data_IF_396901609338
#
_entry.id   IF_396901609338
#
_cell.length_a   1.000
_cell.length_b   1.000
_cell.length_c   1.000
_cell.angle_alpha   90.00
_cell.angle_beta   90.00
_cell.angle_gamma   90.00
#
_symmetry.space_group_name_H-M   'P 1'
#
loop_
_entity.id
_entity.type
_entity.pdbx_description
1 polymer ?
#
# COMPACT_ATOMS: atom_id res chain seq x y z
N UNK A 1 -33.78 -15.19 20.15
CA UNK A 1 -33.16 -14.03 19.81
C UNK A 1 -31.79 -14.75 19.66
N UNK A 2 -31.18 -15.19 19.15
CA UNK A 2 -29.86 -15.66 18.85
C UNK A 2 -29.32 -14.66 18.73
N UNK A 3 -27.81 -14.82 19.90
CA UNK A 3 -26.37 -13.54 19.16
C UNK A 3 -25.52 -13.95 18.58
N UNK A 4 -25.48 -13.63 17.25
CA UNK A 4 -24.48 -13.96 16.30
C UNK A 4 -23.33 -13.62 16.66
N UNK A 5 -22.46 -14.26 17.23
CA UNK A 5 -21.13 -14.27 17.93
C UNK A 5 -20.51 -13.72 16.58
N UNK A 6 -19.95 -12.48 16.58
CA UNK A 6 -18.63 -12.01 15.47
C UNK A 6 -17.68 -12.87 15.67
N UNK A 7 -17.52 -13.64 14.79
CA UNK A 7 -16.05 -13.84 14.78
C UNK A 7 -14.93 -12.80 14.47
N UNK A 8 -14.02 -12.65 16.11
CA UNK A 8 -12.70 -12.19 16.29
C UNK A 8 -12.10 -12.69 14.71
N UNK A 9 -11.91 -11.93 14.28
CA UNK A 9 -10.30 -12.39 13.21
C UNK A 9 -9.50 -12.34 14.10
N UNK A 10 -9.18 -14.04 14.69
CA UNK A 10 -8.25 -13.92 15.00
C UNK A 10 -6.70 -13.80 14.04
N UNK A 11 -6.07 -12.75 14.61
CA UNK A 11 -4.72 -12.34 14.01
C UNK A 11 -4.04 -13.52 13.46
N UNK A 12 -3.49 -13.65 11.92
CA UNK A 12 -3.10 -14.51 11.25
C UNK A 12 -1.55 -14.55 12.25
N UNK A 13 -0.96 -15.65 12.99
CA UNK A 13 -0.10 -15.74 13.52
C UNK A 13 1.05 -16.32 12.55
N UNK A 14 1.44 -15.69 12.04
CA UNK A 14 2.18 -15.81 10.79
C UNK A 14 3.71 -16.50 11.45
N UNK A 15 4.24 -16.28 12.39
CA UNK A 15 5.10 -17.07 12.90
C UNK A 15 5.19 -18.47 13.30
N UNK A 16 3.83 -19.22 13.77
CA UNK A 16 3.29 -19.95 14.37
C UNK A 16 3.10 -20.89 12.62
N UNK A 17 2.57 -20.19 11.69
CA UNK A 17 1.90 -20.67 10.61
C UNK A 17 3.18 -20.81 9.73
N UNK A 18 4.20 -20.30 9.35
CA UNK A 18 5.49 -20.75 8.77
C UNK A 18 6.64 -20.76 9.20
N UNK A 19 6.93 -21.75 10.05
CA UNK A 19 8.17 -21.37 11.46
C UNK A 19 9.50 -21.48 10.21
N UNK A 20 9.26 -21.75 8.98
CA UNK A 20 10.50 -21.77 8.15
C UNK A 20 10.81 -20.08 7.46
N UNK A 21 9.95 -19.11 7.93
CA UNK A 21 10.16 -18.07 7.50
C UNK A 21 10.63 -16.64 8.52
N UNK A 22 10.74 -15.89 8.16
CA UNK A 22 10.84 -14.62 8.83
C UNK A 22 10.74 -13.19 8.14
N UNK A 23 10.03 -12.00 8.77
CA UNK A 23 10.48 -10.77 8.44
C UNK A 23 11.66 -10.38 8.96
N UNK A 24 12.47 -9.91 7.77
CA UNK A 24 13.68 -8.79 7.49
C UNK A 24 13.30 -7.62 7.02
N UNK A 25 14.33 -6.91 7.21
CA UNK A 25 14.81 -5.68 6.62
C UNK A 25 15.68 -5.59 6.12
N UNK A 26 15.46 -5.20 4.36
CA UNK A 26 16.57 -4.88 3.67
C UNK A 26 16.84 -3.06 4.04
N UNK A 27 17.79 -2.60 4.04
CA UNK A 27 18.33 -1.06 4.33
C UNK A 27 19.18 -0.74 3.01
N UNK A 28 17.97 0.54 2.92
CA UNK A 28 18.80 1.24 1.73
C UNK A 28 18.99 2.80 2.37
N UNK A 29 19.55 3.73 1.37
CA UNK A 29 19.80 4.70 1.79
C UNK A 29 18.37 5.71 2.13
N UNK A 30 18.99 7.14 2.74
CA UNK A 30 17.90 7.49 2.91
C UNK A 30 17.06 7.53 5.17
N UNK A 31 17.41 5.82 4.81
CA UNK A 31 16.76 5.38 5.89
C UNK A 31 15.39 4.76 5.28
N UNK A 32 14.95 4.19 4.36
CA UNK A 32 14.71 3.39 3.52
C UNK A 32 15.18 1.80 4.21
N UNK A 33 14.13 1.24 4.59
CA UNK A 33 13.88 0.01 5.07
C UNK A 33 12.72 -0.87 4.42
N UNK A 34 12.83 -1.94 3.49
CA UNK A 34 11.53 -2.72 2.88
C UNK A 34 12.01 -4.33 3.62
N UNK A 35 10.75 -4.10 4.24
CA UNK A 35 10.28 -5.77 4.21
C UNK A 35 9.97 -6.55 3.37
N UNK A 36 11.21 -7.85 3.74
CA UNK A 36 11.01 -9.01 2.82
C UNK A 36 11.11 -10.05 3.66
N UNK A 37 10.36 -11.15 2.97
CA UNK A 37 10.14 -12.29 4.06
C UNK A 37 11.35 -13.11 3.45
N UNK A 38 11.80 -13.60 4.07
CA UNK A 38 13.03 -14.66 4.34
C UNK A 38 12.27 -16.33 4.57
N UNK A 39 12.75 -17.38 3.65
CA UNK A 39 12.31 -18.29 3.84
C UNK A 39 13.25 -19.77 3.49
N UNK A 40 13.48 -19.60 4.65
CA UNK A 40 14.78 -20.66 4.95
C UNK A 40 14.17 -22.18 3.90
N UNK A 41 15.16 -22.82 3.31
CA UNK A 41 15.20 -23.98 2.48
C UNK A 41 15.53 -25.17 3.42
N UNK A 42 15.10 -26.43 2.50
CA UNK A 42 15.82 -27.57 3.02
C UNK A 42 17.28 -27.86 2.38
N UNK A 43 17.88 -28.40 2.85
CA UNK A 43 19.31 -28.73 2.09
C UNK A 43 20.51 -27.90 2.74
N UNK A 44 20.39 -26.74 3.02
CA UNK A 44 21.61 -25.78 3.35
C UNK A 44 21.93 -25.05 1.61
N UNK A 45 20.32 -24.74 1.10
CA UNK A 45 20.65 -23.70 -0.16
C UNK A 45 20.40 -22.42 0.91
N UNK A 46 20.71 -21.26 -0.14
CA UNK A 46 20.58 -20.01 0.51
C UNK A 46 19.12 -19.84 0.45
N UNK A 47 19.12 -18.77 1.49
CA UNK A 47 16.81 -18.21 1.49
C UNK A 47 16.91 -17.77 0.68
N UNK A 48 15.39 -18.04 -0.07
CA UNK A 48 14.56 -17.04 -0.89
C UNK A 48 14.06 -15.96 -0.18
N UNK A 49 14.24 -15.01 -0.96
CA UNK A 49 13.97 -13.57 -0.34
C UNK A 49 12.73 -13.16 -1.18
N UNK A 50 11.20 -12.63 -0.87
CA UNK A 50 10.58 -12.15 -1.24
C UNK A 50 9.65 -11.47 -0.76
N UNK A 51 9.12 -10.26 -1.20
CA UNK A 51 8.81 -8.74 0.00
C UNK A 51 7.56 -9.52 0.43
N UNK A 52 7.30 -8.49 1.59
CA UNK A 52 7.13 -9.06 2.72
C UNK A 52 5.13 -8.24 2.80
N UNK A 53 4.52 -8.77 2.39
CA UNK A 53 2.94 -8.31 2.14
C UNK A 53 2.00 -8.26 3.88
N UNK A 54 3.20 -8.56 4.23
CA UNK A 54 1.74 -8.59 5.49
C UNK A 54 1.61 -7.12 6.10
N UNK A 55 2.26 -6.12 6.07
CA UNK A 55 1.61 -4.82 6.59
C UNK A 55 2.60 -4.74 7.94
N UNK A 56 2.77 -3.43 8.50
CA UNK A 56 2.95 -3.68 9.57
C UNK A 56 2.06 -4.35 10.80
N UNK A 57 3.21 -4.38 11.93
CA UNK A 57 2.63 -4.81 12.80
C UNK A 57 1.95 -5.02 13.81
N UNK A 58 1.44 -5.08 14.93
CA UNK A 58 1.40 -4.68 16.68
C UNK A 58 0.81 -2.73 15.97
N UNK A 59 0.08 -2.50 15.37
CA UNK A 59 -0.46 -1.50 15.17
C UNK A 59 -1.93 -1.48 15.75
N UNK A 60 -2.30 -0.31 16.15
CA UNK A 60 -3.66 0.12 16.15
C UNK A 60 -4.13 0.79 14.60
N UNK A 61 -5.32 0.32 13.89
CA UNK A 61 -5.29 0.64 12.63
C UNK A 61 -6.30 1.74 12.63
N UNK A 62 -6.74 1.78 13.63
CA UNK A 62 -7.26 3.09 14.33
C UNK A 62 -7.00 4.48 14.06
N UNK A 63 -5.59 4.00 14.71
CA UNK A 63 -4.14 5.52 14.99
C UNK A 63 -4.22 5.92 13.16
N UNK A 64 -4.27 4.81 12.43
CA UNK A 64 -3.74 5.20 10.71
C UNK A 64 -1.99 3.92 10.92
N UNK A 65 -1.82 4.13 9.71
CA UNK A 65 -0.57 3.68 9.59
C UNK A 65 0.96 4.56 9.11
N UNK A 66 1.66 4.58 10.12
CA UNK A 66 2.83 4.79 10.09
C UNK A 66 3.18 5.75 8.68
N UNK A 67 3.55 6.92 8.86
CA UNK A 67 3.78 7.87 7.24
C UNK A 67 5.14 7.90 6.79
N UNK A 68 5.46 6.69 6.24
CA UNK A 68 6.71 6.22 5.88
C UNK A 68 7.02 7.24 4.87
N UNK A 69 6.87 7.51 3.68
CA UNK A 69 6.75 8.50 3.04
C UNK A 69 6.80 10.23 2.89
N UNK A 70 6.38 10.51 4.40
CA UNK A 70 6.54 12.22 4.79
C UNK A 70 7.78 12.77 4.19
N UNK A 71 8.65 12.21 4.88
CA UNK A 71 9.79 13.12 4.55
C UNK A 71 10.43 13.11 3.68
N UNK A 72 10.06 12.15 2.62
CA UNK A 72 10.51 12.21 1.08
C UNK A 72 9.39 13.18 0.37
N UNK A 73 8.17 12.99 0.81
CA UNK A 73 7.78 14.06 0.05
C UNK A 73 7.94 15.34 0.22
N UNK A 74 8.24 15.94 1.60
CA UNK A 74 8.45 17.11 2.17
C UNK A 74 9.54 17.70 1.38
N UNK A 75 10.82 17.12 1.24
CA UNK A 75 11.84 17.12 0.17
C UNK A 75 11.78 17.87 -0.75
N UNK A 76 10.70 16.91 -1.37
CA UNK A 76 10.52 17.49 -2.80
C UNK A 76 9.80 19.15 -3.27
N UNK A 77 9.96 19.87 -2.37
CA UNK A 77 9.55 21.12 -2.20
C UNK A 77 7.78 21.24 -2.15
N UNK A 78 7.21 19.69 -1.42
CA UNK A 78 5.29 19.89 -1.66
C UNK A 78 5.12 21.02 -0.26
N UNK A 79 3.84 21.93 -0.72
CA UNK A 79 3.31 22.79 0.93
C UNK A 79 2.08 21.88 0.64
N UNK A 80 1.38 22.55 2.42
CA UNK A 80 0.14 21.51 2.60
C UNK A 80 -0.73 23.17 1.48
N UNK A 81 -1.79 22.72 1.90
CA UNK A 81 -2.99 23.49 0.64
C UNK A 81 -3.45 24.21 1.89
N UNK A 82 -4.16 23.74 3.05
CA UNK A 82 -5.07 23.96 3.82
C UNK A 82 -6.34 23.58 3.68
N UNK A 83 -6.51 22.65 2.44
CA UNK A 83 -8.05 21.98 1.85
C UNK A 83 -7.80 20.71 2.47
N UNK A 84 -8.71 20.73 3.33
CA UNK A 84 -9.55 19.15 3.93
C UNK A 84 -10.71 18.97 3.17
N UNK A 85 -10.54 17.97 2.91
CA UNK A 85 -11.44 17.48 1.55
C UNK A 85 -12.92 17.31 2.99
N UNK A 86 -13.55 17.97 2.09
CA UNK A 86 -14.89 18.40 3.22
C UNK A 86 -15.86 17.15 2.85
N UNK A 87 -16.15 15.85 3.63
CA UNK A 87 -17.09 14.96 3.65
C UNK A 87 -18.52 15.37 3.93
N UNK A 88 -19.29 14.74 3.28
CA UNK A 88 -20.63 14.86 3.22
C UNK A 88 -20.84 15.39 5.23
N UNK A 89 -21.85 16.35 5.62
CA UNK A 89 -22.14 16.80 6.82
C UNK A 89 -22.50 15.84 7.90
N UNK A 90 -22.97 14.72 7.37
CA UNK A 90 -23.26 13.20 8.14
C UNK A 90 -22.34 12.05 8.55
N UNK A 91 -20.82 12.47 8.08
CA UNK A 91 -20.28 11.55 8.40
C UNK A 91 -18.92 12.21 8.95
N UNK A 92 -18.81 11.83 10.69
CA UNK A 92 -17.98 12.18 11.38
C UNK A 92 -16.49 10.91 11.00
N UNK A 93 -15.28 11.81 10.50
CA UNK A 93 -14.07 10.66 10.26
C UNK A 93 -13.40 10.70 10.93
N UNK A 94 -12.91 10.14 12.06
CA UNK A 94 -12.02 10.20 12.56
C UNK A 94 -10.98 10.76 12.14
N UNK A 95 -9.96 11.45 13.27
CA UNK A 95 -8.93 12.74 12.83
C UNK A 95 -7.67 12.20 12.03
N UNK A 96 -7.32 10.99 12.69
CA UNK A 96 -6.29 10.36 11.94
C UNK A 96 -6.23 10.24 10.66
N UNK A 97 -7.42 9.91 10.20
CA UNK A 97 -8.37 10.00 8.75
C UNK A 97 -8.35 10.95 7.48
N UNK A 98 -8.15 12.00 8.36
CA UNK A 98 -8.58 13.55 7.79
C UNK A 98 -6.86 13.97 7.46
N UNK A 99 -7.09 13.26 5.55
CA UNK A 99 -5.72 13.69 5.14
C UNK A 99 -5.71 15.33 4.76
N UNK A 100 -4.40 15.75 5.61
CA UNK A 100 -3.93 17.25 4.58
C UNK A 100 -3.69 17.05 3.39
N UNK A 101 -4.57 17.61 2.56
CA UNK A 101 -3.95 17.67 1.29
C UNK A 101 -2.62 18.64 0.56
N UNK A 102 -1.68 17.98 0.29
CA UNK A 102 -0.04 18.25 -0.26
C UNK A 102 -0.50 18.81 -1.62
N UNK A 103 0.33 19.57 -1.87
CA UNK A 103 0.15 19.71 -3.32
C UNK A 103 1.89 20.39 -3.64
N UNK A 104 2.73 19.66 -4.55
CA UNK A 104 4.29 20.74 -4.84
C UNK A 104 4.01 21.80 -5.60
N UNK A 105 4.86 22.84 -5.85
CA UNK A 105 5.23 23.98 -6.28
C UNK A 105 5.36 23.27 -8.33
N UNK A 106 5.62 22.45 -8.47
CA UNK A 106 5.34 21.60 -9.66
C UNK A 106 4.91 20.73 -9.90
N UNK A 107 5.10 19.69 -10.74
CA UNK A 107 4.63 18.43 -11.35
C UNK A 107 5.65 17.44 -10.44
N UNK A 108 4.92 16.62 -9.55
CA UNK A 108 5.86 16.10 -8.50
C UNK A 108 5.45 14.24 -8.83
N UNK A 109 5.42 14.14 -10.12
CA UNK A 109 5.09 12.65 -10.44
C UNK A 109 6.63 12.32 -10.61
N UNK A 110 6.11 10.69 -9.77
CA UNK A 110 7.14 9.41 -10.55
C UNK A 110 7.77 9.75 -12.15
N UNK A 111 7.07 9.85 -13.19
CA UNK A 111 7.17 10.07 -14.29
C UNK A 111 8.48 11.47 -14.40
N UNK A 112 8.06 12.43 -14.04
CA UNK A 112 8.84 13.51 -14.23
C UNK A 112 10.12 13.52 -13.44
N UNK A 113 10.18 12.84 -12.21
CA UNK A 113 11.83 12.68 -11.95
C UNK A 113 12.02 12.37 -12.92
N UNK A 114 12.09 10.65 -12.83
CA UNK A 114 12.25 9.61 -13.69
C UNK A 114 12.65 10.39 -15.78
N UNK A 115 12.08 11.06 -16.17
CA UNK A 115 12.61 11.63 -17.52
C UNK A 115 13.27 12.85 -16.66
N UNK A 116 13.55 13.46 -16.05
CA UNK A 116 15.38 14.32 -15.46
C UNK A 116 16.17 13.73 -14.89
N UNK A 117 15.92 12.36 -15.04
CA UNK A 117 17.21 11.52 -14.71
C UNK A 117 17.28 11.23 -13.11
N UNK A 118 16.15 11.62 -12.36
CA UNK A 118 16.35 11.58 -11.32
C UNK A 118 15.65 10.28 -10.40
N UNK A 119 16.34 9.59 -9.49
CA UNK A 119 15.74 8.51 -8.75
C UNK A 119 15.58 8.62 -7.57
N UNK A 120 13.85 8.65 -7.26
CA UNK A 120 13.40 9.12 -5.95
C UNK A 120 13.82 8.01 -4.95
N UNK A 121 13.07 8.32 -3.63
CA UNK A 121 13.27 7.49 -2.92
C UNK A 121 12.14 6.10 -3.13
N UNK A 122 11.10 6.23 -3.66
CA UNK A 122 10.40 5.40 -4.07
C UNK A 122 10.54 4.30 -5.02
N UNK A 123 11.72 4.91 -5.81
CA UNK A 123 12.35 3.96 -7.05
C UNK A 123 13.30 3.22 -6.18
N UNK A 124 14.07 3.76 -5.43
CA UNK A 124 15.07 2.81 -4.98
C UNK A 124 14.07 1.91 -3.86
N UNK A 125 12.95 2.37 -3.29
CA UNK A 125 12.43 1.10 -2.48
C UNK A 125 11.87 0.16 -3.34
N UNK A 126 11.50 0.17 -4.60
CA UNK A 126 10.66 -0.62 -5.69
C UNK A 126 11.94 -1.37 -6.22
N UNK A 127 13.00 -0.49 -6.34
CA UNK A 127 14.62 -1.42 -6.64
C UNK A 127 14.51 -3.13 -5.84
N UNK A 128 15.04 -2.37 -4.33
CA UNK A 128 14.87 -3.75 -3.21
C UNK A 128 14.05 -4.27 -3.48
N UNK A 129 12.97 -4.11 -3.46
CA UNK A 129 11.61 -5.06 -3.51
C UNK A 129 11.63 -5.68 -4.49
N UNK A 130 11.97 -5.10 -5.59
CA UNK A 130 11.94 -6.28 -6.88
C UNK A 130 13.07 -7.12 -7.18
N UNK A 131 14.19 -6.84 -6.40
CA UNK A 131 15.76 -6.98 -6.82
C UNK A 131 16.43 -6.91 -8.19
N UNK A 132 16.27 -5.70 -8.05
CA UNK A 132 16.72 -4.83 -9.54
C UNK A 132 17.51 -3.66 -9.41
N UNK A 133 18.58 -3.13 -10.52
CA UNK A 133 18.50 -1.74 -9.75
C UNK A 133 18.32 -0.26 -10.00
N UNK A 134 18.31 0.51 -8.96
CA UNK A 134 17.53 1.62 -9.35
C UNK A 134 17.52 2.44 -10.31
N UNK A 135 18.16 2.60 -11.04
CA UNK A 135 18.37 3.28 -12.44
C UNK A 135 17.48 2.61 -13.63
N UNK A 136 17.33 0.97 -13.05
CA UNK A 136 16.41 0.08 -14.18
C UNK A 136 14.93 0.78 -13.87
N UNK A 137 14.44 1.04 -12.61
CA UNK A 137 13.46 1.42 -12.19
C UNK A 137 13.07 2.62 -12.47
N UNK A 138 14.08 3.75 -12.67
CA UNK A 138 13.71 4.93 -12.81
C UNK A 138 13.89 5.15 -15.25
N UNK A 139 14.33 4.27 -15.77
CA UNK A 139 14.35 3.46 -16.98
C UNK A 139 13.15 3.22 -17.47
N UNK A 140 12.69 2.50 -17.06
CA UNK A 140 11.29 1.89 -17.49
C UNK A 140 10.27 2.83 -17.20
N UNK A 141 10.06 3.72 -15.65
CA UNK A 141 9.24 4.71 -15.96
C UNK A 141 9.08 5.93 -16.82
N UNK A 142 10.84 6.39 -17.05
CA UNK A 142 10.42 7.45 -18.21
C UNK A 142 10.36 6.94 -19.35
N UNK A 143 10.53 5.70 -19.82
CA UNK A 143 9.74 4.97 -20.73
C UNK A 143 8.12 4.84 -20.74
N UNK A 144 7.71 5.12 -19.78
CA UNK A 144 6.24 4.90 -19.54
C UNK A 144 6.07 3.50 -19.69
N UNK A 145 6.48 2.44 -19.64
CA UNK A 145 6.66 0.94 -19.53
C UNK A 145 6.37 0.87 -17.98
N UNK A 146 6.20 1.32 -16.98
CA UNK A 146 6.13 1.37 -15.39
C UNK A 146 5.62 2.66 -14.93
N UNK A 147 4.95 1.95 -13.67
CA UNK A 147 4.59 3.23 -12.91
C UNK A 147 4.57 2.72 -11.49
N UNK A 148 5.14 4.20 -10.60
CA UNK A 148 4.62 3.62 -8.90
C UNK A 148 3.50 4.24 -9.05
N UNK A 149 2.34 3.48 -8.42
CA UNK A 149 0.92 4.39 -8.34
C UNK A 149 0.96 4.67 -6.61
N UNK A 150 2.03 6.25 -5.99
CA UNK A 150 2.41 6.94 -5.01
C UNK A 150 1.70 8.06 -4.90
N UNK A 151 0.42 8.48 -4.45
CA UNK A 151 -0.14 10.07 -3.94
C UNK A 151 0.51 10.44 -3.04
N UNK A 152 0.97 11.59 -3.28
CA UNK A 152 1.94 12.49 -1.95
C UNK A 152 1.03 12.71 -1.40
N UNK A 153 -0.63 12.52 -1.14
CA UNK A 153 -1.22 13.10 0.06
C UNK A 153 -1.60 11.41 0.83
N UNK A 154 -1.19 10.24 0.55
CA UNK A 154 -0.69 8.80 1.09
C UNK A 154 0.40 8.39 1.35
N UNK A 155 1.00 9.27 2.37
CA UNK A 155 2.35 9.20 2.92
C UNK A 155 2.57 7.71 3.30
N UNK A 156 1.66 6.94 4.10
CA UNK A 156 1.73 5.96 4.35
C UNK A 156 1.67 4.50 3.42
N UNK A 157 1.23 4.68 2.05
CA UNK A 157 1.54 3.65 1.24
C UNK A 157 3.44 3.14 0.70
N UNK A 158 3.37 1.90 0.66
CA UNK A 158 4.28 1.23 0.43
C UNK A 158 4.66 1.25 -1.28
N UNK A 159 5.71 1.65 -1.75
CA UNK A 159 5.85 2.26 -2.96
C UNK A 159 5.64 0.70 -3.51
N UNK A 160 5.19 0.39 -4.91
CA UNK A 160 4.86 -1.19 -5.84
C UNK A 160 5.36 -0.43 -6.97
N UNK A 161 5.85 -1.19 -7.84
CA UNK A 161 6.02 -1.32 -9.46
C UNK A 161 5.08 -1.64 -10.21
N UNK A 162 4.13 -1.29 -11.11
CA UNK A 162 3.10 -2.33 -12.21
C UNK A 162 4.00 -1.40 -13.32
N UNK A 163 4.66 -3.25 -14.08
CA UNK A 163 4.74 -2.48 -15.12
C UNK A 163 5.40 -4.23 -15.50
N UNK A 164 5.39 -4.23 -16.99
CA UNK A 164 5.80 -5.79 -17.80
C UNK A 164 7.13 -6.25 -17.12
N UNK A 165 7.88 -5.64 -16.62
CA UNK A 165 8.98 -6.18 -16.04
C UNK A 165 9.73 -5.89 -14.90
N UNK A 166 8.38 -6.09 -13.90
CA UNK A 166 8.21 -6.09 -12.52
C UNK A 166 7.31 -7.60 -11.95
N UNK A 167 7.78 -7.72 -11.28
CA UNK A 167 7.00 -9.22 -10.67
C UNK A 167 5.47 -8.70 -10.44
N UNK A 168 5.27 -9.50 -10.97
CA UNK A 168 3.54 -9.76 -10.76
C UNK A 168 3.03 -9.29 -9.34
N UNK A 169 1.96 -8.37 -9.43
CA UNK A 169 1.06 -7.56 -8.39
C UNK A 169 -0.26 -8.19 -8.55
N UNK A 170 -0.33 -8.69 -7.23
CA UNK A 170 -1.92 -9.06 -6.78
C UNK A 170 -2.98 -8.38 -6.55
N UNK A 171 -4.22 -7.88 -7.55
CA UNK A 171 -5.34 -6.93 -7.26
C UNK A 171 -6.64 -7.70 -7.01
N UNK A 172 -6.89 -7.40 -5.39
CA UNK A 172 -8.30 -8.11 -5.12
C UNK A 172 -9.36 -7.25 -5.52
N UNK A 173 -10.39 -7.92 -5.85
CA UNK A 173 -11.50 -7.72 -6.27
C UNK A 173 -12.64 -7.42 -4.94
N UNK A 174 -13.28 -6.12 -4.76
CA UNK A 174 -14.71 -6.52 -3.67
C UNK A 174 -15.62 -5.52 -4.43
N UNK A 175 -16.92 -5.70 -4.27
CA UNK A 175 -17.98 -4.84 -4.57
C UNK A 175 -19.35 -5.38 -4.48
N UNK A 176 -20.14 -4.44 -3.81
CA UNK A 176 -21.29 -5.20 -4.17
C UNK A 176 -22.39 -4.61 -4.80
N UNK A 177 -22.93 -5.42 -5.25
CA UNK A 177 -24.38 -5.41 -6.29
C UNK A 177 -25.69 -4.90 -5.91
N UNK A 178 -26.84 -4.85 -6.24
CA UNK A 178 -28.52 -4.74 -6.08
C UNK A 178 -28.63 -5.87 -5.48
N UNK A 179 -27.82 -6.89 -5.94
CA UNK A 179 -28.92 -8.34 -5.63
C UNK A 179 -27.93 -9.38 -4.34
N UNK A 180 -26.99 -8.84 -4.30
CA UNK A 180 -25.56 -9.49 -2.99
C UNK A 180 -24.59 -8.20 -2.59
N UNK A 181 -24.24 -9.04 -1.28
CA UNK A 181 -23.24 -8.51 -0.46
C UNK A 181 -23.82 -7.22 0.36
N UNK A 182 -23.64 -7.09 1.59
CA UNK A 182 -23.63 -6.17 2.37
C UNK A 182 -22.51 -5.02 2.36
N UNK A 183 -22.41 -4.10 2.98
CA UNK A 183 -21.35 -2.86 3.40
C UNK A 183 -20.28 -4.13 4.42
N UNK A 184 -20.55 -4.51 5.26
CA UNK A 184 -20.24 -5.82 6.24
C UNK A 184 -19.26 -6.32 5.36
N UNK A 185 -20.09 -7.03 4.57
CA UNK A 185 -19.30 -8.24 3.30
C UNK A 185 -17.91 -7.84 2.93
N UNK A 186 -18.45 -6.89 2.62
CA UNK A 186 -17.53 -5.73 1.11
C UNK A 186 -15.75 -5.45 2.56
N UNK A 187 -16.28 -5.03 3.94
CA UNK A 187 -15.31 -4.62 4.33
C UNK A 187 -14.57 -5.88 5.24
N UNK A 188 -15.34 -7.22 5.39
CA UNK A 188 -14.66 -8.03 5.55
C UNK A 188 -13.81 -8.92 4.16
N UNK A 189 -14.11 -8.52 3.32
CA UNK A 189 -13.33 -8.94 2.12
C UNK A 189 -12.02 -8.04 2.12
N UNK A 190 -12.24 -6.58 2.02
CA UNK A 190 -10.94 -5.83 1.62
C UNK A 190 -10.29 -6.55 3.32
N UNK A 191 -10.74 -6.76 4.33
CA UNK A 191 -9.91 -7.23 5.41
C UNK A 191 -9.28 -8.13 4.86
N UNK A 192 -9.76 -9.28 4.65
CA UNK A 192 -8.81 -10.77 4.30
C UNK A 192 -8.05 -10.43 2.97
N UNK A 193 -8.08 -9.83 1.40
CA UNK A 193 -7.61 -9.37 0.73
C UNK A 193 -6.19 -8.74 1.28
N UNK A 194 -6.17 -7.42 2.66
CA UNK A 194 -5.00 -7.47 3.04
C UNK A 194 -3.82 -8.31 3.79
N UNK A 195 -5.14 -8.88 4.66
CA UNK A 195 -4.45 -10.13 5.07
C UNK A 195 -3.73 -10.90 4.42
N UNK A 196 -4.43 -11.52 3.88
CA UNK A 196 -3.51 -12.51 1.86
C UNK A 196 -2.39 -11.58 1.30
N UNK A 197 -2.44 -10.41 1.35
CA UNK A 197 -1.31 -9.59 0.91
C UNK A 197 -1.44 -9.66 -0.66
N UNK A 198 -2.53 -8.97 -0.40
CA UNK A 198 -2.93 -8.42 -2.06
C UNK A 198 -2.22 -6.58 -2.39
N UNK A 199 -1.51 -6.71 -3.50
CA UNK A 199 -0.69 -5.41 -3.47
C UNK A 199 -1.87 -4.27 -3.68
N UNK A 200 -2.70 -4.32 -4.36
CA UNK A 200 -4.05 -3.67 -5.02
C UNK A 200 -5.41 -3.99 -4.48
N UNK A 201 -6.38 -3.20 -4.38
CA UNK A 201 -7.53 -3.67 -3.79
C UNK A 201 -8.70 -2.92 -5.31
N UNK A 202 -9.15 -3.46 -5.86
CA UNK A 202 -10.37 -2.57 -6.66
C UNK A 202 -11.71 -2.54 -6.62
N UNK A 203 -12.65 -1.68 -5.89
CA UNK A 203 -13.68 -1.77 -5.95
C UNK A 203 -14.86 -1.42 -7.17
N UNK A 204 -15.86 -2.86 -7.06
CA UNK A 204 -16.37 -2.94 -8.51
C UNK A 204 -17.88 -2.73 -8.21
N UNK A 205 -18.22 -2.06 -7.09
CA UNK A 205 -19.46 -1.76 -6.68
C UNK A 205 -20.50 -1.35 -7.64
N UNK A 206 -21.55 -2.04 -7.71
CA UNK A 206 -22.56 -0.92 -8.30
C UNK A 206 -23.86 -0.65 -7.75
N UNK A 207 -24.40 0.60 -7.72
CA UNK A 207 -25.40 1.19 -7.19
C UNK A 207 -25.58 2.13 -6.07
N UNK A 208 -26.54 2.13 -5.77
CA UNK A 208 -26.36 3.70 -4.82
C UNK A 208 -25.63 3.42 -3.17
N UNK A 209 -24.78 2.44 -2.99
CA UNK A 209 -23.74 2.00 -2.27
C UNK A 209 -22.11 2.67 -2.49
N UNK A 210 -22.56 3.13 -3.84
CA UNK A 210 -20.85 3.39 -4.40
C UNK A 210 -20.32 4.68 -3.45
N UNK A 211 -21.07 5.77 -2.84
CA UNK A 211 -20.51 6.82 -2.30
C UNK A 211 -19.97 6.56 -1.03
N UNK A 212 -20.32 4.91 -0.33
CA UNK A 212 -20.11 4.57 0.90
C UNK A 212 -18.23 3.69 0.95
N UNK A 213 -18.00 3.30 -0.32
CA UNK A 213 -17.02 2.11 -0.72
C UNK A 213 -16.56 3.42 -0.87
N UNK A 214 -16.43 4.25 -1.64
CA UNK A 214 -15.30 5.25 -1.87
C UNK A 214 -14.28 6.10 -1.06
N UNK A 215 -14.86 5.62 0.08
CA UNK A 215 -13.90 5.78 1.27
C UNK A 215 -12.95 4.73 1.50
N UNK A 216 -12.87 3.58 0.97
CA UNK A 216 -11.73 2.33 0.64
C UNK A 216 -10.76 2.84 -0.14
N UNK A 217 -11.02 3.96 -1.46
CA UNK A 217 -9.59 3.97 -2.35
C UNK A 217 -9.67 5.17 -2.16
N UNK A 218 -9.40 5.41 -0.48
CA UNK A 218 -8.72 6.66 -0.50
C UNK A 218 -7.52 6.44 0.64
#
# INVERSE_FOLDING_TARGET
MSKSNGSEVVGTDYPGAYPNSKKVYIEGTRGIAVPMREIHLSGGEPPLRVYDTSGPQDLDVREGLPPLREQWIQERGTHETGRTRELAANVEMPEALKTRTVRGSGSVTQMTYARNGEITPEMEFVAIREGVEPVFVRDEIARGRAIIPANINHPEIEPMAIGRNFKVKINANIGNSAVSSSIEEEVAKLRWATLWGADTVMDLSTGCLLYTSDAADE
#
